data_IF_957316573858
#
_entry.id   IF_957316573858
#
_cell.length_a   1.000
_cell.length_b   1.000
_cell.length_c   1.000
_cell.angle_alpha   90.00
_cell.angle_beta   90.00
_cell.angle_gamma   90.00
#
_symmetry.space_group_name_H-M   'P 1'
#
loop_
_entity.id
_entity.type
_entity.pdbx_description
1 polymer ?
#
# COMPACT_ATOMS: atom_id res chain seq x y z
N UNK A 1 13.62 -14.70 26.59
CA UNK A 1 12.49 -13.69 25.59
C UNK A 1 12.34 -13.83 24.33
N UNK A 2 11.54 -13.82 23.24
CA UNK A 2 11.59 -13.61 22.34
C UNK A 2 11.22 -12.43 21.74
N UNK A 3 12.18 -11.45 20.60
CA UNK A 3 11.74 -10.30 20.62
C UNK A 3 11.55 -10.42 18.87
N UNK A 4 10.21 -9.27 18.23
CA UNK A 4 9.99 -9.20 16.63
C UNK A 4 10.03 -7.97 16.63
N UNK A 5 11.08 -7.67 15.47
CA UNK A 5 11.10 -5.96 14.74
C UNK A 5 9.97 -5.83 13.83
N UNK A 6 9.82 -4.76 14.69
CA UNK A 6 8.33 -4.22 14.08
C UNK A 6 9.18 -2.73 13.24
N UNK A 7 10.06 -1.91 13.49
CA UNK A 7 10.95 -1.04 12.88
C UNK A 7 12.34 -1.14 12.70
N UNK A 8 12.93 -1.05 11.56
CA UNK A 8 13.86 -0.92 11.70
C UNK A 8 14.48 -2.06 10.78
N UNK A 9 13.78 -2.63 9.70
CA UNK A 9 14.28 -3.79 8.94
C UNK A 9 15.41 -4.26 8.46
N UNK A 10 15.53 -2.84 7.64
CA UNK A 10 16.71 -2.57 7.07
C UNK A 10 18.18 -2.33 7.69
N UNK A 11 18.23 -1.65 8.75
CA UNK A 11 19.49 -1.14 10.04
C UNK A 11 19.66 -2.84 10.39
N UNK A 12 18.75 -3.90 10.67
CA UNK A 12 19.08 -5.02 11.09
C UNK A 12 19.51 -5.95 9.68
N UNK A 13 19.12 -5.49 8.57
CA UNK A 13 19.58 -6.44 7.73
C UNK A 13 21.15 -6.08 7.45
N UNK A 14 21.02 -4.81 6.88
CA UNK A 14 22.62 -3.67 7.20
C UNK A 14 23.62 -4.62 8.04
N UNK A 15 23.37 -4.24 9.54
CA UNK A 15 24.06 -4.86 10.43
C UNK A 15 24.76 -6.51 10.75
N UNK A 16 23.76 -7.24 9.99
CA UNK A 16 23.95 -8.63 9.78
C UNK A 16 24.73 -8.59 8.30
N UNK A 17 24.50 -8.14 7.51
CA UNK A 17 25.69 -8.09 6.50
C UNK A 17 27.14 -7.64 6.75
N UNK A 18 27.43 -6.69 8.02
CA UNK A 18 28.82 -6.36 8.38
C UNK A 18 29.52 -7.09 9.26
N UNK A 19 28.25 -8.43 9.61
CA UNK A 19 29.31 -9.33 10.41
C UNK A 19 28.07 -9.25 11.98
N UNK A 20 27.41 -8.20 11.75
CA UNK A 20 26.45 -8.84 13.44
C UNK A 20 26.22 -7.94 14.23
N UNK A 21 28.22 -8.16 14.69
CA UNK A 21 28.53 -7.51 15.66
C UNK A 21 28.62 -5.49 16.25
N UNK A 22 27.60 -5.32 15.35
CA UNK A 22 27.22 -3.28 15.31
C UNK A 22 25.95 -3.42 16.56
N UNK A 23 26.44 -3.25 17.46
CA UNK A 23 25.61 -2.58 18.66
C UNK A 23 23.90 -1.66 17.81
N UNK A 24 23.19 -2.04 18.16
CA UNK A 24 22.26 -1.40 17.40
C UNK A 24 21.07 -1.16 18.39
N UNK A 25 20.93 0.19 18.87
CA UNK A 25 19.95 0.98 19.80
C UNK A 25 18.70 0.17 19.39
N UNK A 26 17.80 -0.93 20.39
CA UNK A 26 17.06 -1.29 20.46
C UNK A 26 15.92 -0.54 21.26
N UNK A 27 14.39 -0.53 21.11
CA UNK A 27 13.54 -0.04 21.82
C UNK A 27 12.58 -0.94 22.00
N UNK A 28 12.24 -1.59 23.21
CA UNK A 28 11.19 -2.48 23.31
C UNK A 28 10.09 -1.64 23.57
N UNK A 29 9.29 -2.61 23.10
CA UNK A 29 7.20 -1.75 23.06
C UNK A 29 6.77 -3.05 23.35
N UNK A 30 5.74 -2.60 23.77
CA UNK A 30 4.26 -4.02 24.02
C UNK A 30 3.58 -3.27 22.79
N UNK A 31 3.37 -4.03 22.08
CA UNK A 31 2.28 -3.97 20.99
C UNK A 31 1.55 -5.15 20.40
N UNK A 32 0.32 -4.80 20.52
CA UNK A 32 -0.84 -6.32 19.68
C UNK A 32 -0.19 -6.14 18.50
N UNK A 33 -0.79 -7.33 17.62
CA UNK A 33 -0.07 -7.93 16.08
C UNK A 33 -0.75 -6.58 15.19
N UNK A 34 -1.94 -5.80 15.58
CA UNK A 34 -2.57 -4.87 14.96
C UNK A 34 -1.60 -3.63 14.80
N UNK A 35 -1.25 -3.10 16.10
CA UNK A 35 -0.10 -2.19 16.22
C UNK A 35 1.13 -2.63 15.00
N UNK A 36 1.34 -3.99 15.12
CA UNK A 36 2.63 -4.15 14.90
C UNK A 36 2.38 -4.08 13.86
N UNK A 37 1.62 -4.31 13.05
CA UNK A 37 1.21 -4.58 11.24
C UNK A 37 1.00 -2.60 10.79
N UNK A 38 0.32 -2.10 11.58
CA UNK A 38 0.54 -0.53 11.66
C UNK A 38 1.87 0.01 11.63
N UNK A 39 2.27 0.02 12.07
CA UNK A 39 3.83 0.21 12.33
C UNK A 39 4.62 -0.02 11.32
N UNK A 40 4.59 -0.99 10.75
CA UNK A 40 5.39 -1.60 10.06
C UNK A 40 5.00 -1.05 8.70
N UNK A 41 3.64 -0.68 8.32
CA UNK A 41 3.52 -0.28 7.54
C UNK A 41 3.60 1.45 6.91
N UNK A 42 3.35 2.55 8.42
CA UNK A 42 3.59 3.37 8.04
C UNK A 42 5.21 4.04 8.05
N UNK A 43 5.97 2.97 8.74
CA UNK A 43 7.42 3.62 8.56
C UNK A 43 7.77 2.79 7.37
N UNK A 44 7.55 2.06 7.06
CA UNK A 44 8.09 1.61 5.62
C UNK A 44 7.48 2.42 4.28
N UNK A 45 6.08 2.80 4.21
CA UNK A 45 5.06 4.05 3.45
C UNK A 45 6.37 4.97 3.35
N UNK A 46 6.34 5.84 4.85
CA UNK A 46 7.15 6.83 4.74
C UNK A 46 8.57 6.76 3.81
N UNK A 47 9.45 5.87 4.29
CA UNK A 47 10.80 5.97 3.44
C UNK A 47 10.68 5.45 1.99
N UNK A 48 10.06 4.38 1.76
CA UNK A 48 9.88 3.54 0.66
C UNK A 48 8.21 3.86 -0.05
N UNK A 49 8.11 4.60 -1.49
CA UNK A 49 6.79 4.08 -1.73
C UNK A 49 6.48 3.21 -2.40
N UNK A 50 5.52 2.19 -1.83
CA UNK A 50 5.14 1.22 -2.04
C UNK A 50 4.27 1.12 -3.58
N UNK A 51 4.54 -0.18 -3.78
CA UNK A 51 3.07 -0.65 -5.17
C UNK A 51 1.66 -0.21 -4.48
N UNK A 52 1.16 0.22 -5.47
CA UNK A 52 -0.51 0.06 -4.97
C UNK A 52 -1.23 -1.21 -4.30
N UNK A 53 -0.84 -2.32 -5.12
CA UNK A 53 -1.25 -3.65 -4.52
C UNK A 53 -1.10 -3.78 -3.52
N UNK A 54 0.19 -3.68 -3.37
CA UNK A 54 0.68 -4.06 -2.00
C UNK A 54 0.27 -3.48 -0.94
N UNK A 55 -0.26 -2.15 -0.95
CA UNK A 55 -0.79 -1.35 -0.20
C UNK A 55 -2.22 -1.83 0.31
N UNK A 56 -2.65 -2.62 -1.08
CA UNK A 56 -4.30 -2.92 -0.93
C UNK A 56 -4.29 -4.00 0.13
N UNK A 57 -3.54 -5.04 -0.22
CA UNK A 57 -3.07 -6.35 0.35
C UNK A 57 -3.19 -5.37 2.15
N UNK A 58 -2.04 -5.30 2.32
CA UNK A 58 -1.83 -4.52 3.67
C UNK A 58 -3.06 -3.89 4.39
N UNK A 59 -3.87 -3.47 4.02
CA UNK A 59 -4.96 -2.75 4.63
C UNK A 59 -6.05 -4.21 4.45
N UNK A 60 -6.41 -4.66 3.51
CA UNK A 60 -7.11 -5.65 3.14
C UNK A 60 -6.95 -6.98 4.61
N UNK A 61 -5.24 -7.23 4.93
CA UNK A 61 -4.98 -8.22 5.95
C UNK A 61 -5.54 -6.92 7.15
N UNK A 62 -5.16 -5.77 7.74
CA UNK A 62 -5.62 -5.37 9.09
C UNK A 62 -7.29 -5.64 8.90
N UNK A 63 -7.93 -5.48 8.09
CA UNK A 63 -9.06 -5.50 8.19
C UNK A 63 -10.06 -7.28 8.07
N UNK A 64 -9.48 -7.93 7.54
CA UNK A 64 -9.93 -8.78 7.18
C UNK A 64 -9.55 -9.86 8.67
N UNK A 65 -8.17 -9.76 8.46
CA UNK A 65 -7.21 -11.23 9.83
C UNK A 65 -6.92 -10.48 11.00
N UNK A 66 -7.15 -9.23 11.42
CA UNK A 66 -6.60 -8.57 12.69
C UNK A 66 -7.95 -7.46 13.38
N UNK A 67 -9.10 -7.52 12.12
CA UNK A 67 -10.48 -7.70 12.72
C UNK A 67 -10.82 -5.39 12.86
N UNK A 68 -9.77 -4.98 12.17
CA UNK A 68 -10.18 -3.56 12.20
C UNK A 68 -11.13 -3.09 11.53
N UNK A 69 -12.06 -1.94 12.08
CA UNK A 69 -12.91 -1.76 11.36
C UNK A 69 -12.48 -0.39 10.59
N UNK A 70 -12.74 0.08 9.35
CA UNK A 70 -12.23 0.78 8.09
C UNK A 70 -11.60 2.29 8.93
N UNK A 71 -12.90 2.81 9.86
CA UNK A 71 -12.96 4.31 10.50
C UNK A 71 -11.54 4.15 11.17
N UNK A 72 -11.70 2.72 12.36
CA UNK A 72 -10.10 2.73 12.69
C UNK A 72 -8.62 2.97 12.17
N UNK A 73 -8.37 2.13 11.10
CA UNK A 73 -7.64 2.45 10.33
C UNK A 73 -7.49 3.44 9.38
N UNK A 74 -8.97 4.27 9.43
CA UNK A 74 -8.24 5.41 8.48
C UNK A 74 -7.85 6.37 9.56
N UNK A 75 -7.62 6.26 11.08
CA UNK A 75 -7.40 7.32 12.15
C UNK A 75 -5.89 6.68 12.07
N UNK A 76 -5.75 5.19 12.52
CA UNK A 76 -4.08 5.17 12.53
C UNK A 76 -3.50 5.25 11.50
N UNK A 77 -3.79 5.02 10.11
CA UNK A 77 -2.88 5.31 8.85
C UNK A 77 -2.86 6.96 8.61
N UNK A 78 -3.75 7.73 9.16
CA UNK A 78 -3.92 9.09 8.44
C UNK A 78 -4.79 9.27 7.31
N UNK A 79 -4.99 8.01 6.37
CA UNK A 79 -5.46 7.97 4.66
C UNK A 79 -6.85 8.52 5.42
N UNK A 80 -7.43 8.78 4.45
CA UNK A 80 -8.92 9.31 4.00
C UNK A 80 -9.79 7.86 3.73
N UNK A 81 -11.11 7.93 4.17
CA UNK A 81 -12.14 6.92 3.59
C UNK A 81 -11.93 6.55 2.03
N UNK A 82 -12.18 7.79 1.66
CA UNK A 82 -12.21 7.18 0.00
C UNK A 82 -10.67 6.82 -0.24
N UNK A 83 -9.48 6.99 -0.03
CA UNK A 83 -8.80 6.44 -0.39
C UNK A 83 -8.63 4.83 0.27
N UNK A 84 -8.60 5.05 1.27
CA UNK A 84 -8.63 3.22 1.85
C UNK A 84 -9.70 2.57 0.99
N UNK A 85 -10.78 2.77 0.70
CA UNK A 85 -11.51 2.59 -0.06
C UNK A 85 -10.78 2.35 -1.55
N UNK A 86 -10.07 3.28 -1.83
CA UNK A 86 -9.52 2.90 -3.50
C UNK A 86 -9.30 1.89 -3.61
N UNK A 87 -8.07 1.95 -2.58
CA UNK A 87 -7.05 0.39 -2.67
C UNK A 87 -7.70 -0.92 -2.37
N UNK A 88 -9.04 -0.79 -1.59
CA UNK A 88 -9.60 -2.39 -1.43
C UNK A 88 -10.47 -2.37 -2.77
N UNK A 89 -10.82 -1.70 -3.46
CA UNK A 89 -11.12 -1.99 -4.70
C UNK A 89 -10.38 -2.57 -5.98
N UNK A 90 -8.83 -1.76 -5.80
CA UNK A 90 -8.13 -2.38 -6.52
C UNK A 90 -8.19 -4.09 -6.72
N UNK A 91 -7.92 -4.89 -5.46
CA UNK A 91 -8.11 -5.91 -5.48
C UNK A 91 -9.35 -6.81 -6.15
N UNK A 92 -10.16 -6.46 -6.27
CA UNK A 92 -11.35 -6.17 -6.89
C UNK A 92 -11.26 -7.04 -8.10
N UNK A 93 -10.37 -6.15 -8.75
CA UNK A 93 -10.16 -5.93 -10.19
C UNK A 93 -9.33 -6.64 -11.00
N UNK A 94 -9.54 -7.31 -12.15
CA UNK A 94 -8.94 -8.18 -12.97
C UNK A 94 -7.32 -7.97 -13.16
N UNK A 95 -6.44 -9.28 -13.12
CA UNK A 95 -5.19 -9.11 -12.55
C UNK A 95 -4.15 -8.23 -13.80
N UNK A 96 -4.74 -8.45 -14.53
CA UNK A 96 -4.48 -7.29 -16.00
C UNK A 96 -4.56 -5.98 -15.74
N UNK A 97 -5.70 -5.70 -15.29
CA UNK A 97 -5.60 -4.13 -14.56
C UNK A 97 -4.75 -3.92 -13.79
N UNK A 98 -5.07 -4.72 -12.60
CA UNK A 98 -4.18 -4.72 -11.78
C UNK A 98 -2.78 -4.31 -12.01
N UNK A 99 -2.05 -4.93 -13.07
CA UNK A 99 -0.78 -4.52 -13.66
C UNK A 99 -0.81 -3.68 -14.26
N UNK A 100 -1.61 -2.77 -15.14
CA UNK A 100 -1.66 -1.53 -15.59
C UNK A 100 -1.72 -0.41 -14.98
N UNK A 101 -2.73 -1.02 -13.47
CA UNK A 101 -2.21 0.36 -12.14
C UNK A 101 -0.65 0.45 -11.73
N UNK A 102 -0.42 -0.45 -11.41
CA UNK A 102 1.23 -1.08 -10.89
C UNK A 102 1.59 -0.16 -12.15
N UNK A 103 2.18 -0.12 -13.08
CA UNK A 103 2.40 0.61 -14.20
C UNK A 103 2.47 1.90 -14.53
N UNK A 104 1.78 2.64 -13.61
CA UNK A 104 0.81 3.41 -13.58
C UNK A 104 -0.03 4.14 -14.91
N UNK A 105 -0.16 3.38 -15.58
CA UNK A 105 -1.24 3.78 -16.99
C UNK A 105 -2.37 3.79 -16.54
N UNK A 106 -2.81 3.66 -15.14
CA UNK A 106 -4.50 4.00 -15.38
C UNK A 106 -4.41 4.58 -13.84
N UNK A 107 -5.15 5.34 -13.41
CA UNK A 107 -5.12 6.15 -12.11
C UNK A 107 -5.73 5.19 -11.04
N UNK A 108 -5.13 5.36 -9.82
CA UNK A 108 -5.58 4.50 -8.50
C UNK A 108 -7.12 5.77 -8.22
N UNK A 109 -7.72 5.67 -8.96
CA UNK A 109 -9.03 6.19 -8.18
C UNK A 109 -10.53 5.44 -7.91
N UNK A 110 -11.11 5.44 -6.79
CA UNK A 110 -12.24 4.30 -6.94
C UNK A 110 -13.37 5.13 -7.61
N UNK A 111 -13.64 5.96 -8.16
CA UNK A 111 -14.32 5.95 -9.50
C UNK A 111 -13.95 4.97 -10.79
N UNK A 112 -12.67 5.28 -11.18
CA UNK A 112 -12.28 4.28 -12.33
C UNK A 112 -12.53 2.84 -11.69
N UNK A 113 -11.93 2.22 -10.53
CA UNK A 113 -12.07 0.64 -10.15
C UNK A 113 -13.81 0.64 -10.16
N UNK A 114 -14.88 1.52 -9.98
CA UNK A 114 -15.88 0.78 -9.58
C UNK A 114 -17.09 0.97 -11.03
N UNK A 115 -16.45 1.76 -11.88
CA UNK A 115 -16.44 1.75 -13.17
C UNK A 115 -16.21 0.75 -14.36
N UNK A 116 -14.95 -0.05 -13.82
CA UNK A 116 -14.73 -0.98 -14.54
C UNK A 116 -15.15 -2.10 -13.71
N UNK A 117 -15.31 -2.57 -13.02
CA UNK A 117 -15.91 -3.22 -11.72
C UNK A 117 -17.51 -3.70 -12.57
N UNK A 118 -18.27 -2.44 -13.17
CA UNK A 118 -19.64 -2.42 -13.83
C UNK A 118 -19.62 -2.65 -14.57
N UNK A 119 -18.87 -3.56 -15.43
CA UNK A 119 -18.88 -4.02 -16.62
C UNK A 119 -18.73 -5.63 -15.86
N UNK A 120 -20.00 -6.33 -16.44
CA UNK A 120 -19.78 -7.61 -15.55
C UNK A 120 -18.70 -8.66 -15.91
N UNK A 121 -19.22 -8.56 -17.71
CA UNK A 121 -17.82 -9.51 -18.32
C UNK A 121 -16.35 -9.27 -18.49
N UNK A 122 -15.40 -10.09 -17.73
CA UNK A 122 -14.12 -10.35 -17.84
C UNK A 122 -13.27 -9.19 -18.29
N UNK A 123 -13.37 -10.54 -19.84
CA UNK A 123 -12.76 -9.54 -20.64
C UNK A 123 -13.18 -8.48 -21.49
N UNK A 124 -14.36 -8.08 -21.51
CA UNK A 124 -14.69 -6.65 -22.05
C UNK A 124 -14.24 -5.89 -20.90
N UNK A 125 -14.01 -5.62 -19.49
CA UNK A 125 -13.52 -5.16 -19.10
C UNK A 125 -12.24 -4.79 -18.91
N UNK A 126 -11.52 -5.61 -19.02
CA UNK A 126 -9.94 -5.94 -19.53
C UNK A 126 -9.39 -5.16 -20.57
N UNK A 127 -10.39 -5.62 -21.71
CA UNK A 127 -10.15 -4.83 -23.61
C UNK A 127 -10.28 -3.30 -23.03
N UNK A 128 -11.89 -3.10 -22.16
CA UNK A 128 -11.82 -1.45 -22.35
C UNK A 128 -10.64 -0.52 -20.99
N UNK A 129 -10.39 -1.28 -19.93
CA UNK A 129 -8.85 -1.20 -19.20
C UNK A 129 -7.43 -0.81 -20.16
N UNK A 130 -7.77 -1.73 -21.40
CA UNK A 130 -6.22 -1.40 -22.05
C UNK A 130 -6.80 -0.46 -23.14
N UNK A 131 -7.74 -0.20 -23.34
CA UNK A 131 -8.31 1.23 -24.73
C UNK A 131 -7.75 2.45 -23.38
N UNK A 132 -8.60 2.47 -22.04
CA UNK A 132 -8.21 3.26 -21.41
C UNK A 132 -6.88 3.98 -21.04
N UNK A 133 -6.21 2.86 -21.10
CA UNK A 133 -4.27 3.15 -20.57
C UNK A 133 -3.97 3.46 -21.58
N UNK A 134 -4.13 3.51 -23.22
CA UNK A 134 -3.29 3.82 -24.02
C UNK A 134 -3.85 5.38 -24.61
N UNK A 135 -5.03 5.97 -23.77
CA UNK A 135 -5.39 7.81 -24.12
C UNK A 135 -4.70 8.26 -23.39
N UNK A 136 -4.02 9.48 -24.01
CA UNK A 136 -3.28 10.28 -23.28
C UNK A 136 -4.30 11.41 -22.32
N UNK A 137 -3.83 11.88 -21.17
CA UNK A 137 -4.35 12.21 -20.17
C UNK A 137 -5.10 11.29 -19.38
N UNK A 138 -5.02 10.01 -19.39
CA UNK A 138 -5.26 9.49 -17.92
C UNK A 138 -4.23 8.53 -17.21
N UNK A 139 -3.38 8.85 -17.82
CA UNK A 139 -2.16 8.13 -17.19
C UNK A 139 -1.51 9.61 -15.78
N UNK A 140 -1.25 9.03 -14.74
CA UNK A 140 -1.06 10.16 -13.66
C UNK A 140 0.32 10.16 -14.14
N UNK A 141 1.09 11.78 -14.08
CA UNK A 141 2.63 11.87 -14.14
C UNK A 141 3.07 11.52 -12.82
N UNK A 142 3.88 10.78 -12.76
CA UNK A 142 3.94 10.20 -11.33
C UNK A 142 3.81 11.27 -9.80
N UNK A 143 3.14 11.22 -8.86
CA UNK A 143 2.93 12.21 -8.12
C UNK A 143 4.90 12.35 -7.64
N UNK A 144 5.61 13.21 -7.72
CA UNK A 144 6.55 13.70 -7.26
C UNK A 144 5.76 14.03 -5.79
N UNK A 145 6.55 13.34 -5.03
CA UNK A 145 6.34 13.28 -3.38
C UNK A 145 6.70 15.14 -3.28
N UNK A 146 5.93 15.74 -3.16
CA UNK A 146 5.74 16.99 -2.80
C UNK A 146 5.87 17.28 -1.59
N UNK A 147 7.10 16.61 -0.93
CA UNK A 147 7.33 17.37 0.63
C UNK A 147 8.76 17.92 0.31
N UNK A 148 9.34 18.85 0.09
CA UNK A 148 10.54 19.57 0.36
C UNK A 148 10.31 19.56 1.81
N UNK A 149 11.67 18.68 2.55
CA UNK A 149 11.47 18.88 3.62
C UNK A 149 12.86 20.30 3.93
N UNK A 150 12.32 21.54 4.46
CA UNK A 150 13.05 22.83 4.92
C UNK A 150 13.77 21.76 6.02
N UNK A 151 15.29 21.80 5.59
CA UNK A 151 16.01 21.40 6.39
C UNK A 151 16.14 23.21 7.78
#
# INVERSE_FOLDING_TARGET
>A
MLYYVVDGNLRLAAARWLGGDMLLKCEVISADRAQQLITMLTTSEFFFPKDPLSMALHFRRLIEEEGLSLTALCRETGHSSPTLKSYLRLLDLDPEIQALVAKGKLPRSLRMSEALLSVPEPGARVKLAQRLAQRPGVTLTPQRCRWRIPW
#
